data_IF_446206600463
#
_entry.id   IF_446206600463
#
_cell.length_a   1.000
_cell.length_b   1.000
_cell.length_c   1.000
_cell.angle_alpha   90.00
_cell.angle_beta   90.00
_cell.angle_gamma   90.00
#
_symmetry.space_group_name_H-M   'P 1'
#
loop_
_entity.id
_entity.type
_entity.pdbx_description
1 polymer ?
#
# COMPACT_ATOMS: atom_id res chain seq x y z
N UNK A 1 16.30 -13.09 3.98
CA UNK A 1 14.63 -12.90 4.07
C UNK A 1 13.78 -12.01 2.79
N UNK A 2 12.87 -12.38 2.47
CA UNK A 2 12.52 -12.38 1.18
C UNK A 2 11.20 -11.37 1.93
N UNK A 3 11.22 -10.13 1.58
CA UNK A 3 10.11 -9.02 1.63
C UNK A 3 8.88 -9.44 1.25
N UNK A 4 7.67 -9.22 1.82
CA UNK A 4 6.22 -9.25 1.92
C UNK A 4 5.95 -7.91 0.67
N UNK A 5 5.18 -8.43 -0.57
CA UNK A 5 4.75 -7.46 -0.97
C UNK A 5 3.52 -7.15 -0.45
N UNK A 6 2.91 -5.88 -0.44
CA UNK A 6 1.58 -5.25 -0.13
C UNK A 6 1.02 -4.07 -1.39
N UNK A 7 0.04 -3.81 -1.48
CA UNK A 7 -0.68 -2.65 -1.89
C UNK A 7 -1.74 -2.18 -1.00
N UNK A 8 -1.92 -0.55 -1.77
CA UNK A 8 -3.08 0.07 -1.40
C UNK A 8 -3.90 -0.14 -2.83
N UNK A 9 -5.24 -0.30 -2.81
CA UNK A 9 -6.06 -0.73 -3.98
C UNK A 9 -7.49 0.02 -3.57
N UNK A 10 -8.11 0.14 -4.84
CA UNK A 10 -9.80 0.55 -4.81
C UNK A 10 -10.35 -1.06 -4.07
N UNK A 11 -11.61 -0.27 -3.57
CA UNK A 11 -12.46 -1.12 -3.46
C UNK A 11 -13.43 -1.72 -4.20
N UNK A 12 -13.31 -2.71 -4.84
CA UNK A 12 -14.02 -3.68 -5.72
C UNK A 12 -15.60 -3.40 -4.85
N UNK A 13 -16.68 -4.07 -5.90
CA UNK A 13 -18.38 -4.19 -5.62
C UNK A 13 -18.65 -4.64 -3.86
N UNK A 14 -18.03 -5.58 -3.02
CA UNK A 14 -18.13 -5.98 -1.98
C UNK A 14 -16.88 -5.50 -0.83
N UNK A 15 -16.56 -4.37 -1.72
CA UNK A 15 -15.79 -3.76 -0.71
C UNK A 15 -14.41 -3.97 -0.07
N UNK A 16 -14.31 -5.18 -0.94
CA UNK A 16 -12.85 -6.04 -0.58
C UNK A 16 -11.77 -5.14 -1.63
N UNK A 17 -10.48 -5.11 -1.23
CA UNK A 17 -9.50 -4.61 -2.27
C UNK A 17 -9.58 -5.31 -3.59
N UNK A 18 -9.65 -4.61 -4.60
CA UNK A 18 -9.40 -4.77 -6.05
C UNK A 18 -8.17 -5.60 -6.35
N UNK A 19 -7.62 -6.58 -6.75
CA UNK A 19 -6.53 -6.64 -7.04
C UNK A 19 -5.53 -6.05 -8.35
N UNK A 20 -6.96 -5.84 -9.32
CA UNK A 20 -6.23 -5.21 -10.63
C UNK A 20 -5.93 -3.63 -10.80
N UNK A 21 -6.66 -3.15 -9.56
CA UNK A 21 -6.76 -1.50 -9.16
C UNK A 21 -5.89 -1.35 -7.75
N UNK A 22 -4.65 -1.86 -7.85
CA UNK A 22 -3.68 -1.63 -7.06
C UNK A 22 -3.34 -0.29 -7.55
N UNK A 23 -2.91 1.05 -6.88
CA UNK A 23 -2.87 2.32 -6.74
C UNK A 23 -1.11 2.57 -6.39
N UNK A 24 -0.81 2.35 -4.86
CA UNK A 24 0.18 2.65 -4.08
C UNK A 24 0.44 1.10 -3.87
N UNK A 25 2.08 0.76 -4.20
CA UNK A 25 2.74 -0.51 -3.86
C UNK A 25 3.84 -0.32 -2.63
N UNK A 26 3.96 -1.17 -2.01
CA UNK A 26 4.80 -1.50 -0.64
C UNK A 26 5.52 -2.73 -0.58
N UNK A 27 6.24 -2.95 0.33
CA UNK A 27 7.10 -4.16 0.85
C UNK A 27 7.34 -4.13 2.64
N UNK A 28 7.30 -5.09 3.21
CA UNK A 28 6.82 -5.35 4.47
C UNK A 28 8.64 -6.11 4.99
N UNK A 29 8.71 -6.11 5.02
CA UNK A 29 10.18 -6.87 6.20
C UNK A 29 10.10 -6.75 7.64
N UNK A 30 10.64 -7.32 8.20
CA UNK A 30 11.05 -7.90 9.73
C UNK A 30 10.97 -6.14 10.69
N UNK A 31 11.62 -5.45 9.80
CA UNK A 31 12.13 -3.99 10.45
C UNK A 31 10.89 -2.78 10.31
N UNK A 32 10.02 -3.41 9.34
CA UNK A 32 9.12 -2.09 9.04
C UNK A 32 8.38 -2.37 7.32
N UNK A 33 7.43 -1.36 6.95
CA UNK A 33 7.17 -1.14 5.74
C UNK A 33 7.69 0.07 4.81
N UNK A 34 7.84 -0.30 4.00
CA UNK A 34 7.92 1.38 2.92
C UNK A 34 6.69 1.15 1.74
N UNK A 35 6.19 2.35 1.69
CA UNK A 35 5.67 2.20 0.82
C UNK A 35 6.11 3.30 -0.59
N UNK A 36 6.20 3.15 -1.33
CA UNK A 36 6.58 3.68 -3.00
C UNK A 36 5.01 4.43 -3.60
N UNK A 37 5.92 5.51 -4.37
CA UNK A 37 4.64 5.66 -5.73
C UNK A 37 5.44 6.90 -6.33
N UNK A 38 4.52 7.40 -7.79
CA UNK A 38 5.21 8.40 -8.23
C UNK A 38 4.28 9.11 -8.69
N UNK A 39 4.51 10.62 -8.58
CA UNK A 39 3.94 12.08 -8.43
C UNK A 39 4.75 13.03 -9.36
N UNK A 40 4.30 13.77 -10.22
CA UNK A 40 4.94 13.99 -11.53
C UNK A 40 5.99 13.45 -12.34
N UNK A 41 5.97 12.26 -12.19
CA UNK A 41 7.43 11.73 -12.71
C UNK A 41 8.28 11.84 -11.55
N UNK A 42 8.43 12.29 -10.32
CA UNK A 42 9.23 11.90 -9.12
C UNK A 42 8.64 10.39 -8.31
N UNK A 43 9.86 9.86 -7.68
CA UNK A 43 9.65 8.86 -7.44
C UNK A 43 9.42 9.45 -5.48
N UNK A 44 8.01 8.90 -4.91
CA UNK A 44 8.21 9.67 -3.75
C UNK A 44 8.23 8.02 -3.07
N UNK A 45 8.53 8.20 -1.55
CA UNK A 45 8.55 6.73 -0.40
C UNK A 45 8.32 7.51 0.93
N UNK A 46 7.20 6.54 2.02
CA UNK A 46 7.02 6.92 3.16
C UNK A 46 7.59 5.60 3.67
N UNK A 47 8.08 5.33 4.78
CA UNK A 47 8.73 4.36 5.74
C UNK A 47 7.60 4.73 7.08
N UNK A 48 6.72 3.03 7.35
CA UNK A 48 5.98 2.81 8.43
C UNK A 48 6.72 2.04 9.48
N UNK A 49 5.91 1.31 10.33
CA UNK A 49 6.18 0.08 11.49
C UNK A 49 5.40 -1.03 10.67
N UNK A 50 4.47 -0.95 9.78
CA UNK A 50 3.95 -2.31 9.31
C UNK A 50 2.83 -1.81 8.19
N UNK A 51 2.44 -2.68 6.84
CA UNK A 51 1.62 -2.22 6.00
C UNK A 51 0.60 -1.71 6.53
N UNK A 52 -0.06 -2.43 7.69
CA UNK A 52 -1.38 -1.89 8.35
C UNK A 52 -1.48 -0.32 8.74
N UNK A 53 0.22 0.36 9.15
CA UNK A 53 -0.18 1.19 9.21
C UNK A 53 0.22 2.26 8.20
N UNK A 54 1.09 2.11 7.45
CA UNK A 54 0.53 2.25 6.15
C UNK A 54 -1.05 2.72 5.51
N UNK A 55 -1.57 1.92 5.37
CA UNK A 55 -3.26 1.85 5.08
C UNK A 55 -3.71 2.74 6.02
N UNK A 56 -3.71 2.30 7.39
CA UNK A 56 -4.34 3.60 8.15
C UNK A 56 -4.56 4.60 7.76
N UNK A 57 -2.90 5.28 7.31
CA UNK A 57 -2.46 6.69 6.59
C UNK A 57 -2.74 7.24 5.92
N UNK A 58 -2.71 6.37 4.48
CA UNK A 58 -2.99 6.73 3.14
C UNK A 58 -4.58 6.12 2.79
N UNK A 59 -4.73 5.29 3.18
CA UNK A 59 -5.93 4.27 2.87
C UNK A 59 -7.24 5.96 2.81
N UNK A 60 -7.51 6.47 4.08
CA UNK A 60 -8.92 7.30 4.09
C UNK A 60 -8.25 8.35 2.85
N UNK A 61 -6.81 8.87 3.28
CA UNK A 61 -6.45 9.79 2.49
C UNK A 61 -6.84 9.97 0.71
N UNK A 62 -6.57 8.50 -0.01
CA UNK A 62 -7.01 8.36 -0.98
C UNK A 62 -8.50 7.44 -1.50
N UNK A 63 -9.27 7.10 -0.34
CA UNK A 63 -9.91 5.95 -0.35
C UNK A 63 -9.66 4.46 -1.13
N UNK A 64 -8.76 4.27 -0.50
CA UNK A 64 -7.99 2.70 -0.92
C UNK A 64 -7.72 2.03 0.41
N UNK A 65 -7.69 0.71 0.46
CA UNK A 65 -7.68 -0.61 0.98
C UNK A 65 -6.40 -1.78 0.88
N UNK A 66 -6.31 -2.25 2.13
CA UNK A 66 -4.61 -2.69 2.27
C UNK A 66 -5.43 -4.36 1.42
N UNK A 67 -4.09 -4.24 0.61
CA UNK A 67 -4.24 -5.42 -0.48
C UNK A 67 -3.20 -6.25 -0.52
N UNK A 68 -3.13 -7.74 0.32
CA UNK A 68 -1.47 -8.36 0.63
C UNK A 68 -2.22 -9.63 -0.55
N UNK A 69 -1.03 -9.67 -1.53
CA UNK A 69 -1.64 -10.59 -2.65
C UNK A 69 -0.86 -12.20 -2.02
#
# INVERSE_FOLDING_TARGET
MVPNVFGLARRDNTGMPDPDSVLLWGMETAEGAILYWQEGGRSQFAVFENADRAAERFGPLFDLVLYRP
#
